data_IF_267290589362
#
_entry.id   IF_267290589362
#
_cell.length_a   1.000
_cell.length_b   1.000
_cell.length_c   1.000
_cell.angle_alpha   90.00
_cell.angle_beta   90.00
_cell.angle_gamma   90.00
#
_symmetry.space_group_name_H-M   'P 1'
#
loop_
_entity.id
_entity.type
_entity.pdbx_description
1 polymer ?
#
# COMPACT_ATOMS: atom_id res chain seq x y z
N UNK A 1 -17.48 16.13 -16.29
CA UNK A 1 -17.47 15.33 -16.73
C UNK A 1 -16.20 14.50 -17.13
N UNK A 2 -15.05 15.27 -17.07
CA UNK A 2 -13.97 14.66 -17.34
C UNK A 2 -12.75 14.34 -16.13
N UNK A 3 -12.72 15.02 -14.82
CA UNK A 3 -12.44 15.10 -13.41
C UNK A 3 -11.99 13.19 -13.24
N UNK A 4 -13.10 12.57 -13.16
CA UNK A 4 -13.10 11.04 -12.83
C UNK A 4 -12.15 10.29 -13.72
N UNK A 5 -12.03 10.73 -15.00
CA UNK A 5 -11.04 9.91 -15.88
C UNK A 5 -9.76 10.65 -16.00
N UNK A 6 -9.85 11.82 -15.29
CA UNK A 6 -8.05 12.07 -15.11
C UNK A 6 -7.71 11.52 -13.62
N UNK A 7 -8.58 11.36 -12.62
CA UNK A 7 -8.38 10.37 -11.57
C UNK A 7 -7.96 9.27 -11.82
N UNK A 8 -8.86 8.56 -12.99
CA UNK A 8 -8.35 6.86 -13.05
C UNK A 8 -7.19 7.10 -13.56
N UNK A 9 -6.95 8.03 -15.04
CA UNK A 9 -5.81 7.95 -15.86
C UNK A 9 -4.63 8.36 -14.49
N UNK A 10 -4.55 9.08 -13.55
CA UNK A 10 -3.11 9.24 -12.81
C UNK A 10 -3.27 7.96 -11.90
N UNK A 11 -4.27 7.41 -11.66
CA UNK A 11 -4.08 6.48 -10.32
C UNK A 11 -3.91 4.73 -11.21
N UNK A 12 -3.84 5.01 -12.78
CA UNK A 12 -3.15 3.87 -13.60
C UNK A 12 -2.11 3.93 -13.04
N UNK A 13 -1.60 5.28 -13.87
CA UNK A 13 -0.10 5.63 -13.81
C UNK A 13 0.66 5.52 -12.34
N UNK A 14 0.33 5.63 -11.67
CA UNK A 14 0.62 5.62 -10.39
C UNK A 14 0.88 4.79 -9.56
N UNK A 15 -0.38 3.25 -10.42
CA UNK A 15 -0.32 2.24 -9.67
C UNK A 15 0.78 1.27 -10.59
N UNK A 16 1.21 1.44 -11.91
CA UNK A 16 2.13 1.12 -13.01
C UNK A 16 3.57 1.44 -11.95
N UNK A 17 3.40 2.60 -11.59
CA UNK A 17 4.54 3.10 -11.23
C UNK A 17 4.99 2.88 -9.75
N UNK A 18 3.98 2.37 -8.72
CA UNK A 18 4.19 1.41 -7.86
C UNK A 18 4.73 0.21 -7.88
N UNK A 19 3.80 -0.43 -8.65
CA UNK A 19 4.59 -1.67 -8.88
C UNK A 19 5.90 -1.92 -9.47
N UNK A 20 6.22 -1.17 -10.07
CA UNK A 20 7.75 -0.68 -11.09
C UNK A 20 8.72 -0.98 -10.08
N UNK A 21 8.15 -0.07 -9.19
CA UNK A 21 9.28 0.74 -7.78
C UNK A 21 9.06 -0.43 -7.09
N UNK A 22 8.06 -1.26 -6.58
CA UNK A 22 8.55 -2.78 -5.41
C UNK A 22 9.25 -3.65 -6.21
N UNK A 23 8.95 -3.91 -7.82
CA UNK A 23 9.95 -5.10 -8.00
C UNK A 23 11.47 -4.31 -8.40
N UNK A 24 11.57 -3.14 -8.42
CA UNK A 24 13.11 -2.91 -9.00
C UNK A 24 13.71 -2.39 -6.91
N UNK A 25 12.71 -2.83 -6.03
CA UNK A 25 13.21 -2.56 -4.94
C UNK A 25 13.52 -4.00 -3.97
N UNK A 26 12.87 -5.11 -4.75
CA UNK A 26 13.05 -6.45 -4.77
C UNK A 26 14.13 -6.47 -5.59
N UNK A 27 14.50 -6.40 -6.82
CA UNK A 27 15.67 -6.75 -7.25
C UNK A 27 16.93 -6.02 -6.73
N UNK A 28 16.99 -4.95 -6.16
CA UNK A 28 17.85 -4.63 -5.47
C UNK A 28 18.18 -4.93 -3.93
N UNK A 29 17.26 -6.17 -3.61
CA UNK A 29 17.53 -6.89 -2.05
C UNK A 29 18.33 -8.65 -2.82
N UNK A 30 17.74 -9.01 -3.72
CA UNK A 30 18.31 -10.03 -4.59
C UNK A 30 20.05 -9.58 -5.02
N UNK A 31 20.07 -8.33 -5.73
CA UNK A 31 21.69 -8.31 -6.25
C UNK A 31 22.52 -8.07 -4.73
N UNK A 32 21.91 -7.45 -3.57
CA UNK A 32 22.88 -7.50 -2.67
C UNK A 32 22.99 -9.14 -1.99
N UNK A 33 22.00 -9.62 -1.56
CA UNK A 33 22.45 -11.18 -1.45
C UNK A 33 23.02 -12.01 -2.02
N UNK A 34 23.26 -11.89 -3.28
CA UNK A 34 24.24 -12.52 -4.26
C UNK A 34 25.44 -12.03 -4.42
N UNK A 35 25.68 -10.64 -4.13
CA UNK A 35 27.26 -10.08 -3.54
C UNK A 35 27.43 -10.52 -2.13
N UNK A 36 26.32 -10.73 -1.22
CA UNK A 36 27.22 -11.26 0.01
C UNK A 36 27.18 -12.71 0.45
N UNK A 37 26.83 -13.41 -0.95
CA UNK A 37 26.92 -15.29 -1.01
C UNK A 37 28.56 -15.12 -1.44
N UNK A 38 28.42 -14.53 -2.70
CA UNK A 38 30.11 -14.09 -3.22
C UNK A 38 31.57 -13.47 -2.69
N UNK A 39 31.22 -12.73 -1.61
CA UNK A 39 32.37 -12.41 -0.47
C UNK A 39 32.66 -13.14 0.38
N UNK A 40 31.43 -13.75 0.73
CA UNK A 40 31.62 -15.42 1.64
C UNK A 40 32.35 -16.07 1.16
N UNK A 41 32.50 -16.72 -0.11
CA UNK A 41 33.19 -17.68 -0.43
C UNK A 41 35.08 -17.50 -0.53
N UNK A 42 35.26 -16.05 -0.61
CA UNK A 42 36.27 -15.44 -1.37
C UNK A 42 37.42 -14.93 -0.19
N UNK A 43 37.45 -14.55 1.17
CA UNK A 43 38.36 -14.41 2.28
C UNK A 43 37.89 -13.89 3.39
N UNK A 44 38.79 -14.33 4.38
CA UNK A 44 38.54 -14.02 6.10
C UNK A 44 38.71 -12.80 5.88
N UNK A 45 37.73 -12.24 5.40
CA UNK A 45 38.05 -10.35 6.23
C UNK A 45 36.54 -10.16 6.45
N UNK A 46 37.10 -9.16 7.31
CA UNK A 46 35.72 -8.04 8.09
C UNK A 46 34.51 -8.05 7.50
N UNK A 47 33.44 -8.20 7.88
CA UNK A 47 32.32 -7.97 7.66
C UNK A 47 32.01 -6.19 7.26
N UNK A 48 32.15 -5.47 6.03
CA UNK A 48 32.04 -4.27 6.27
C UNK A 48 30.33 -4.53 5.04
N UNK A 49 28.94 -5.16 5.29
CA UNK A 49 28.08 -4.88 3.94
C UNK A 49 27.72 -3.45 3.75
N UNK A 50 28.04 -3.27 2.65
CA UNK A 50 27.74 -1.53 1.86
C UNK A 50 26.15 -1.92 2.35
N UNK A 51 25.36 -0.59 2.48
CA UNK A 51 23.97 0.12 3.32
C UNK A 51 23.49 -0.42 1.72
N UNK A 52 22.30 -0.65 1.72
CA UNK A 52 21.22 -1.33 0.39
C UNK A 52 20.82 0.17 -0.22
N UNK A 53 21.29 1.39 0.54
CA UNK A 53 20.95 2.44 -0.57
C UNK A 53 22.46 2.59 -1.52
N UNK A 54 23.32 1.63 -1.09
CA UNK A 54 24.17 2.33 -2.30
C UNK A 54 23.71 1.67 -3.71
N UNK A 55 22.61 0.59 -4.12
CA UNK A 55 22.50 0.15 -5.08
C UNK A 55 21.96 0.66 -5.56
N UNK A 56 21.95 1.35 -7.19
CA UNK A 56 21.50 2.33 -7.86
C UNK A 56 20.07 1.71 -8.22
N UNK A 57 19.59 0.18 -8.46
CA UNK A 57 17.87 -0.19 -8.81
C UNK A 57 17.14 0.55 -7.68
N UNK A 58 17.99 0.13 -6.45
CA UNK A 58 17.47 0.58 -4.88
C UNK A 58 16.76 1.84 -4.83
N UNK A 59 17.70 2.61 -5.47
CA UNK A 59 17.32 4.07 -5.18
C UNK A 59 16.51 4.88 -6.15
N UNK A 60 16.54 4.07 -7.87
CA UNK A 60 15.32 4.28 -8.79
C UNK A 60 14.28 3.51 -8.53
N UNK A 61 14.11 2.64 -7.82
CA UNK A 61 12.97 1.92 -7.34
C UNK A 61 12.31 2.70 -5.85
N UNK A 62 13.28 3.20 -5.19
CA UNK A 62 12.49 3.95 -3.53
C UNK A 62 11.96 5.44 -4.46
N UNK A 63 12.42 5.98 -5.67
CA UNK A 63 12.09 7.37 -5.94
C UNK A 63 10.75 7.13 -6.94
N UNK A 64 10.79 5.73 -7.70
CA UNK A 64 9.74 5.59 -8.24
C UNK A 64 8.28 5.05 -7.59
N UNK A 65 8.77 4.51 -6.70
CA UNK A 65 7.73 4.28 -5.62
C UNK A 65 7.05 5.14 -5.13
N UNK A 66 8.07 5.99 -4.24
CA UNK A 66 7.05 7.33 -3.80
C UNK A 66 6.75 8.41 -4.78
N UNK A 67 6.98 8.03 -5.69
CA UNK A 67 6.48 9.10 -6.85
C UNK A 67 4.86 8.41 -7.49
N UNK A 68 4.76 7.47 -7.80
CA UNK A 68 4.12 6.64 -7.88
C UNK A 68 2.91 6.87 -6.72
N UNK A 69 3.03 6.90 -5.31
CA UNK A 69 2.14 6.73 -4.37
C UNK A 69 1.80 8.25 -4.19
N UNK A 70 2.40 9.07 -4.21
CA UNK A 70 2.45 10.69 -4.58
C UNK A 70 1.11 10.52 -5.93
N UNK A 71 1.18 10.09 -7.16
CA UNK A 71 0.36 10.18 -7.99
C UNK A 71 -1.45 9.38 -7.68
N UNK A 72 -1.16 8.79 -6.64
CA UNK A 72 -1.94 7.72 -6.14
C UNK A 72 -2.90 8.48 -5.15
N UNK A 73 -2.21 9.32 -4.52
CA UNK A 73 -2.41 9.85 -3.42
C UNK A 73 -3.77 11.05 -4.31
N UNK A 74 -2.83 11.77 -5.14
CA UNK A 74 -3.49 12.90 -5.65
C UNK A 74 -5.09 12.26 -6.41
N UNK A 75 -4.98 11.00 -7.22
CA UNK A 75 -6.30 10.27 -7.66
C UNK A 75 -7.64 10.24 -6.60
N UNK A 76 -6.72 10.18 -5.27
CA UNK A 76 -8.15 10.04 -4.02
C UNK A 76 -8.83 10.75 -4.25
N UNK A 77 -9.02 11.93 -4.79
CA UNK A 77 -9.59 13.47 -4.94
C UNK A 77 -10.16 13.26 -6.11
N UNK A 78 -9.89 12.61 -7.11
CA UNK A 78 -10.54 13.02 -8.09
C UNK A 78 -11.85 11.73 -8.51
N UNK A 79 -11.63 10.60 -8.08
CA UNK A 79 -12.23 9.20 -8.18
C UNK A 79 -12.65 8.65 -7.11
N UNK A 80 -13.81 7.73 -7.56
CA UNK A 80 -14.49 7.21 -6.19
C UNK A 80 -13.39 5.81 -6.41
N UNK A 81 -13.57 5.55 -4.47
CA UNK A 81 -12.28 3.97 -4.04
C UNK A 81 -12.53 3.09 -4.48
N UNK A 82 -13.76 2.83 -5.09
CA UNK A 82 -13.85 1.32 -5.26
C UNK A 82 -13.56 1.35 -6.83
N UNK A 83 -13.81 2.56 -8.00
CA UNK A 83 -13.21 3.03 -8.90
C UNK A 83 -11.68 2.13 -9.04
N UNK A 84 -10.90 3.03 -8.20
CA UNK A 84 -9.43 3.25 -7.71
C UNK A 84 -8.86 1.85 -7.75
N UNK A 85 -9.64 0.96 -6.86
CA UNK A 85 -9.44 0.03 -6.21
C UNK A 85 -9.22 -1.33 -7.37
N UNK A 86 -10.37 -0.90 -8.03
CA UNK A 86 -9.84 -1.94 -9.07
C UNK A 86 -9.22 -1.58 -10.26
N UNK A 87 -8.87 -0.30 -10.31
CA UNK A 87 -7.54 0.32 -11.35
C UNK A 87 -6.52 -0.38 -10.71
N UNK A 88 -6.44 -0.39 -9.30
CA UNK A 88 -5.16 -0.91 -9.05
C UNK A 88 -4.47 -2.87 -9.36
N UNK A 89 -5.46 -3.40 -9.92
CA UNK A 89 -5.27 -4.16 -10.71
C UNK A 89 -4.98 -4.12 -11.78
N UNK A 90 -4.39 -3.31 -12.46
CA UNK A 90 -3.02 -3.46 -13.37
C UNK A 90 -1.80 -3.21 -13.10
N UNK A 91 -1.46 -3.70 -11.49
CA UNK A 91 -0.31 -4.35 -10.95
C UNK A 91 0.05 -5.76 -11.22
N UNK A 92 -0.95 -6.17 -11.59
CA UNK A 92 -1.01 -7.96 -12.18
C UNK A 92 -0.26 -8.20 -13.73
N UNK A 93 -0.74 -7.33 -14.23
CA UNK A 93 -0.47 -7.10 -15.78
C UNK A 93 1.01 -6.24 -15.84
N UNK A 94 1.04 -5.42 -14.96
CA UNK A 94 2.77 -4.57 -14.79
C UNK A 94 3.73 -5.96 -14.32
N UNK A 95 3.27 -6.61 -12.88
CA UNK A 95 4.35 -7.79 -12.70
C UNK A 95 4.52 -8.76 -13.51
N UNK A 96 3.63 -9.44 -13.98
CA UNK A 96 3.68 -9.95 -15.63
C UNK A 96 4.48 -9.95 -16.51
N UNK A 97 4.82 -8.25 -17.07
CA UNK A 97 5.86 -7.83 -18.01
C UNK A 97 7.28 -7.43 -17.12
N UNK A 98 7.00 -7.40 -16.03
CA UNK A 98 8.18 -7.29 -15.34
C UNK A 98 9.09 -8.88 -14.79
N UNK A 99 8.14 -9.53 -14.58
CA UNK A 99 8.69 -10.90 -14.60
C UNK A 99 9.53 -11.29 -15.77
N UNK A 100 8.51 -11.48 -16.84
CA UNK A 100 9.47 -11.39 -18.03
C UNK A 100 10.41 -10.92 -18.51
N UNK A 101 10.21 -9.54 -18.68
CA UNK A 101 11.63 -8.64 -19.15
C UNK A 101 12.75 -8.43 -18.37
N UNK A 102 12.17 -8.22 -16.67
CA UNK A 102 13.83 -8.02 -15.94
C UNK A 102 14.20 -9.36 -15.29
N UNK A 103 13.07 -10.35 -15.04
CA UNK A 103 13.98 -11.58 -14.14
C UNK A 103 14.24 -12.52 -15.38
N UNK A 104 13.84 -12.40 -16.56
CA UNK A 104 13.69 -13.59 -17.77
C UNK A 104 12.76 -14.84 -17.22
N UNK A 105 12.21 -14.70 -16.33
CA UNK A 105 11.11 -16.14 -16.24
C UNK A 105 10.04 -16.08 -16.56
N UNK A 106 9.85 -17.44 -17.35
CA UNK A 106 8.99 -17.94 -18.12
C UNK A 106 7.89 -17.81 -17.05
N UNK A 107 6.63 -17.01 -17.67
CA UNK A 107 5.45 -17.00 -17.07
C UNK A 107 4.45 -18.07 -17.15
N UNK A 108 3.93 -18.89 -16.00
CA UNK A 108 2.89 -19.44 -16.43
C UNK A 108 1.38 -19.35 -16.90
N UNK A 109 0.81 -20.07 -18.05
CA UNK A 109 0.24 -19.93 -18.49
C UNK A 109 -1.26 -19.45 -17.81
N UNK A 110 -1.50 -20.60 -16.91
CA UNK A 110 -2.54 -19.97 -15.29
C UNK A 110 -2.68 -18.61 -15.21
N UNK A 111 -1.23 -17.90 -14.82
CA UNK A 111 -0.91 -17.10 -14.69
C UNK A 111 -1.39 -16.13 -15.96
N UNK A 112 -0.94 -16.21 -16.88
CA UNK A 112 -1.57 -15.33 -18.28
C UNK A 112 -3.11 -14.94 -18.19
N UNK A 113 -4.02 -16.69 -17.77
CA UNK A 113 -5.37 -16.96 -18.28
C UNK A 113 -6.31 -16.03 -16.92
N UNK A 114 -5.71 -15.82 -15.65
CA UNK A 114 -6.08 -15.57 -14.52
C UNK A 114 -5.97 -14.03 -14.32
N UNK A 115 -4.92 -13.20 -15.11
CA UNK A 115 -5.09 -11.70 -15.39
C UNK A 115 -5.22 -11.10 -16.41
N UNK A 116 -6.03 -12.24 -17.49
CA UNK A 116 -6.77 -12.10 -18.44
C UNK A 116 -7.80 -11.80 -18.05
N UNK A 117 -8.69 -12.68 -17.24
CA UNK A 117 -10.15 -12.46 -16.50
C UNK A 117 -10.19 -11.32 -15.82
N UNK A 118 -8.93 -10.77 -14.46
CA UNK A 118 -9.08 -10.00 -14.13
C UNK A 118 -8.94 -8.41 -14.65
N UNK A 119 -8.44 -8.49 -16.15
CA UNK A 119 -8.77 -7.40 -16.78
C UNK A 119 -9.66 -7.40 -17.65
N UNK A 120 -10.32 -8.62 -17.94
CA UNK A 120 -11.83 -8.22 -18.30
C UNK A 120 -12.96 -7.86 -16.95
N UNK A 121 -12.59 -8.61 -16.31
CA UNK A 121 -13.65 -7.97 -14.96
C UNK A 121 -13.43 -6.54 -14.68
N UNK A 122 -12.03 -5.57 -14.64
CA UNK A 122 -12.15 -4.20 -15.07
C UNK A 122 -12.73 -3.46 -15.94
N UNK A 123 -12.84 -3.82 -16.97
CA UNK A 123 -13.07 -3.06 -18.04
C UNK A 123 -14.92 -3.40 -17.65
N UNK A 124 -15.19 -4.30 -17.72
CA UNK A 124 -16.72 -4.32 -17.15
C UNK A 124 -17.09 -3.39 -15.51
N UNK A 125 -15.90 -3.37 -14.97
CA UNK A 125 -16.47 -2.60 -13.98
C UNK A 125 -15.93 -0.99 -14.09
N UNK A 126 -15.45 -0.23 -15.21
CA UNK A 126 -15.06 0.51 -15.48
C UNK A 126 -16.34 1.13 -16.06
N UNK A 127 -16.94 0.58 -17.55
CA UNK A 127 -17.64 0.69 -17.86
C UNK A 127 -19.00 0.36 -17.68
N UNK A 128 -19.57 -0.18 -16.28
CA UNK A 128 -21.11 -0.18 -15.73
C UNK A 128 -20.67 0.70 -14.15
N UNK A 129 -19.55 0.64 -13.89
CA UNK A 129 -19.09 1.17 -12.32
C UNK A 129 -19.81 3.33 -12.24
N UNK A 130 -20.21 2.86 -11.42
CA UNK A 130 -20.64 4.58 -10.84
C UNK A 130 -19.41 5.10 -10.71
N UNK A 131 -19.99 6.26 -11.97
CA UNK A 131 -18.92 6.93 -11.79
C UNK A 131 -19.04 8.23 -10.86
N UNK A 132 -20.20 8.40 -10.22
CA UNK A 132 -20.43 9.62 -9.19
C UNK A 132 -19.61 9.85 -8.30
N UNK A 133 -17.90 10.55 -8.29
CA UNK A 133 -17.63 11.44 -7.07
C UNK A 133 -17.95 12.38 -6.48
N UNK A 134 -18.39 12.50 -5.50
CA UNK A 134 -19.12 13.67 -4.63
C UNK A 134 -17.93 13.99 -3.90
N UNK A 135 -18.33 15.43 -4.35
CA UNK A 135 -16.80 16.52 -3.77
C UNK A 135 -17.47 16.74 -2.33
N UNK A 136 -17.14 15.86 -1.09
CA UNK A 136 -17.57 16.01 0.12
C UNK A 136 -16.90 17.40 0.80
N UNK A 137 -17.43 18.34 1.06
CA UNK A 137 -17.18 19.41 2.19
C UNK A 137 -16.86 18.73 3.23
N UNK A 138 -15.76 19.59 3.93
CA UNK A 138 -15.22 19.27 5.75
C UNK A 138 -16.38 18.99 6.45
N UNK A 139 -17.21 19.65 6.18
CA UNK A 139 -18.08 19.86 7.46
C UNK A 139 -18.98 18.69 7.11
N UNK A 140 -19.82 18.05 5.86
CA UNK A 140 -20.21 16.49 5.41
C UNK A 140 -19.20 15.61 6.00
N UNK A 141 -17.49 16.05 5.15
CA UNK A 141 -17.05 14.65 5.96
C UNK A 141 -16.51 14.47 7.34
N UNK A 142 -17.07 15.26 8.38
CA UNK A 142 -16.93 15.43 10.10
C UNK A 142 -18.60 14.80 10.54
N UNK A 143 -19.67 15.67 9.81
CA UNK A 143 -20.92 14.70 10.11
C UNK A 143 -20.67 13.12 9.86
N UNK A 144 -20.07 12.19 8.84
CA UNK A 144 -19.99 11.31 8.07
C UNK A 144 -19.27 10.43 9.68
N UNK A 145 -17.80 11.08 10.15
CA UNK A 145 -16.70 11.08 11.08
C UNK A 145 -17.41 10.68 12.23
N UNK A 146 -18.43 11.27 12.79
CA UNK A 146 -19.58 11.51 13.80
C UNK A 146 -20.91 10.97 13.76
N UNK A 147 -20.82 10.34 12.90
CA UNK A 147 -22.13 9.13 12.35
C UNK A 147 -21.86 7.88 13.81
N UNK A 148 -22.70 8.00 14.34
CA UNK A 148 -22.66 6.16 15.48
C UNK A 148 -22.71 5.27 14.75
N UNK A 149 -23.04 5.10 13.34
CA UNK A 149 -22.41 3.92 12.77
C UNK A 149 -21.13 3.85 12.56
N UNK A 150 -20.52 5.04 12.21
CA UNK A 150 -18.70 4.82 11.77
C UNK A 150 -18.21 4.35 13.32
N UNK A 151 -18.36 5.14 14.45
CA UNK A 151 -17.66 4.98 15.59
C UNK A 151 -18.20 3.70 15.82
N UNK A 152 -19.14 3.13 15.96
CA UNK A 152 -19.63 1.38 16.04
C UNK A 152 -18.58 0.52 15.53
N UNK A 153 -18.19 0.80 14.31
CA UNK A 153 -17.66 0.31 13.09
C UNK A 153 -16.13 0.39 13.33
N UNK A 154 -15.55 1.57 14.45
CA UNK A 154 -14.03 2.03 14.49
C UNK A 154 -13.71 1.19 15.72
N UNK A 155 -15.04 1.26 16.96
CA UNK A 155 -14.93 0.59 18.27
C UNK A 155 -14.57 -1.27 17.81
N UNK A 156 -15.42 -1.75 17.15
CA UNK A 156 -15.52 -3.09 16.76
C UNK A 156 -13.74 -3.49 16.12
N UNK A 157 -13.23 -2.39 15.01
CA UNK A 157 -12.50 -2.91 14.59
C UNK A 157 -11.16 -2.70 15.29
N UNK A 158 -11.22 -1.49 16.28
CA UNK A 158 -10.65 -1.17 17.70
C UNK A 158 -10.12 -2.40 17.82
N UNK A 159 -11.45 -3.21 18.97
CA UNK A 159 -10.73 -4.14 19.15
C UNK A 159 -10.30 -6.11 18.30
N UNK A 160 -10.81 -5.71 17.33
CA UNK A 160 -10.19 -6.88 16.68
C UNK A 160 -8.70 -6.66 16.32
N UNK A 161 -8.29 -5.43 16.18
CA UNK A 161 -7.03 -5.07 16.01
C UNK A 161 -6.21 -5.45 17.20
N UNK A 162 -6.62 -4.92 18.62
CA UNK A 162 -6.29 -5.42 20.21
C UNK A 162 -6.15 -6.54 19.97
N UNK A 163 -7.26 -7.41 19.90
CA UNK A 163 -6.98 -8.85 20.03
C UNK A 163 -5.69 -9.56 19.09
N UNK A 164 -5.96 -9.33 17.87
CA UNK A 164 -5.02 -9.80 17.02
C UNK A 164 -3.62 -9.42 17.29
N UNK A 165 -3.29 -8.32 17.56
CA UNK A 165 -2.29 -7.97 18.01
C UNK A 165 -1.83 -8.68 19.56
N UNK A 166 -2.29 -8.35 20.38
CA UNK A 166 -2.43 -9.39 21.91
C UNK A 166 -2.03 -10.93 21.15
N UNK A 167 -2.66 -11.42 20.61
CA UNK A 167 -1.96 -12.72 19.75
C UNK A 167 -1.05 -12.69 19.09
N UNK A 168 -0.61 -11.89 18.19
CA UNK A 168 0.66 -11.64 17.38
C UNK A 168 1.95 -11.69 18.80
N UNK A 169 1.67 -11.16 19.63
CA UNK A 169 2.73 -10.57 20.55
C UNK A 169 2.72 -11.93 21.54
N UNK A 170 2.06 -12.58 21.77
CA UNK A 170 1.73 -13.76 22.67
C UNK A 170 2.51 -14.96 21.49
N UNK A 171 2.21 -15.05 20.36
CA UNK A 171 2.44 -16.14 19.54
C UNK A 171 4.39 -15.63 19.67
N UNK A 172 4.59 -14.79 19.03
CA UNK A 172 6.15 -14.59 18.87
C UNK A 172 6.72 -15.03 20.24
N UNK A 173 6.18 -14.55 21.18
CA UNK A 173 7.19 -14.57 22.50
C UNK A 173 7.26 -16.00 22.76
N UNK A 174 6.12 -16.92 22.67
CA UNK A 174 6.34 -18.56 22.85
C UNK A 174 6.76 -19.32 21.48
N UNK A 175 6.75 -18.63 20.27
CA UNK A 175 7.81 -19.43 19.60
C UNK A 175 9.01 -18.88 19.54
N UNK A 176 9.68 -18.09 20.71
CA UNK A 176 10.99 -17.01 20.64
C UNK A 176 11.50 -18.45 21.73
N UNK A 177 10.56 -18.83 22.75
CA UNK A 177 10.86 -19.11 24.18
C UNK A 177 10.85 -20.77 24.09
N UNK A 178 10.12 -20.77 23.45
CA UNK A 178 9.89 -22.59 23.44
C UNK A 178 10.07 -23.85 22.18
N UNK A 179 10.64 -22.95 21.53
CA UNK A 179 11.45 -23.61 20.09
C UNK A 179 10.46 -24.73 19.31
N UNK A 180 9.03 -24.86 20.05
CA UNK A 180 8.32 -25.70 19.47
C UNK A 180 7.64 -25.64 18.07
N UNK A 181 7.79 -26.15 17.35
CA UNK A 181 7.36 -26.25 15.99
C UNK A 181 5.81 -26.38 15.71
N UNK A 182 4.81 -25.88 16.49
CA UNK A 182 3.81 -25.71 16.42
C UNK A 182 2.80 -25.36 15.46
N UNK A 183 2.36 -25.88 13.95
CA UNK A 183 1.99 -25.89 13.41
C UNK A 183 0.86 -24.93 13.53
N UNK A 184 0.03 -24.59 14.58
CA UNK A 184 -0.71 -23.51 15.00
C UNK A 184 -0.72 -21.91 14.24
N UNK A 185 0.72 -22.39 15.61
CA UNK A 185 1.39 -20.66 15.50
C UNK A 185 1.68 -20.36 13.92
N UNK A 186 2.49 -21.33 13.18
CA UNK A 186 2.81 -20.86 12.27
C UNK A 186 2.17 -20.38 10.90
N UNK A 187 0.40 -20.41 10.83
CA UNK A 187 -0.49 -19.99 10.46
C UNK A 187 -1.06 -19.03 10.94
N UNK A 188 -1.05 -18.85 12.24
CA UNK A 188 -1.65 -18.15 13.22
C UNK A 188 -1.07 -16.61 12.90
N UNK A 189 0.30 -16.36 13.34
CA UNK A 189 1.18 -15.31 13.09
C UNK A 189 1.24 -14.63 11.84
N UNK A 190 0.89 -14.93 10.91
CA UNK A 190 1.04 -14.62 9.39
C UNK A 190 -0.38 -13.80 8.93
N UNK A 191 -1.41 -14.36 9.55
CA UNK A 191 -2.90 -14.82 9.47
C UNK A 191 -2.97 -12.66 10.44
N UNK A 192 -2.70 -13.24 11.55
CA UNK A 192 -2.60 -12.02 12.85
C UNK A 192 -2.09 -11.05 12.02
N UNK A 193 -0.78 -10.48 11.37
CA UNK A 193 -0.36 -9.56 11.18
C UNK A 193 -0.90 -9.36 9.89
N UNK A 194 -1.03 -9.91 8.71
CA UNK A 194 -1.94 -9.37 7.86
C UNK A 194 -3.77 -8.78 8.11
N UNK A 195 -4.21 -9.37 9.24
CA UNK A 195 -5.39 -8.92 10.01
C UNK A 195 -5.10 -7.14 10.05
N UNK A 196 -3.64 -7.15 11.18
CA UNK A 196 -3.33 -5.74 11.70
C UNK A 196 -3.55 -4.70 11.25
N UNK A 197 -2.54 -5.49 9.36
CA UNK A 197 -1.89 -4.45 8.47
C UNK A 197 -2.81 -4.10 7.39
N UNK A 198 -3.74 -5.12 7.28
CA UNK A 198 -4.86 -4.80 6.45
C UNK A 198 -6.07 -3.38 7.27
N UNK A 199 -6.25 -3.90 8.45
CA UNK A 199 -6.98 -3.03 9.31
C UNK A 199 -6.28 -1.44 9.40
N UNK A 200 -4.75 -1.68 9.79
CA UNK A 200 -4.01 0.13 9.65
C UNK A 200 -4.46 0.63 8.14
N UNK A 201 -3.69 -0.63 7.20
CA UNK A 201 -4.36 -0.08 5.69
C UNK A 201 -5.24 0.74 5.16
N UNK A 202 -5.76 0.16 6.08
CA UNK A 202 -7.97 0.56 5.37
C UNK A 202 -7.62 1.91 6.22
N UNK A 203 -7.83 2.24 7.48
CA UNK A 203 -7.61 3.61 7.61
C UNK A 203 -6.84 4.45 7.66
N UNK A 204 -5.04 4.11 6.68
CA UNK A 204 -4.45 5.09 6.22
C UNK A 204 -5.37 5.70 4.86
N UNK A 205 -5.89 4.35 3.98
CA UNK A 205 -6.25 4.79 2.97
C UNK A 205 -7.83 5.69 3.26
N UNK A 206 -8.02 5.35 3.72
CA UNK A 206 -9.68 6.75 4.45
C UNK A 206 -8.96 7.98 4.97
N UNK A 207 -7.98 8.01 5.58
CA UNK A 207 -7.32 8.93 6.25
C UNK A 207 -6.57 9.65 4.84
N UNK A 208 -6.20 9.61 4.34
CA UNK A 208 -5.26 9.55 3.25
C UNK A 208 -6.24 10.42 2.00
N UNK A 209 -7.23 9.40 2.11
CA UNK A 209 -8.96 10.09 0.93
C UNK A 209 -9.41 11.14 1.47
N UNK A 210 -9.60 11.32 2.82
CA UNK A 210 -9.76 13.09 3.48
C UNK A 210 -9.13 13.75 3.23
N UNK A 211 -7.86 13.28 3.47
CA UNK A 211 -6.81 14.50 3.55
C UNK A 211 -6.78 15.08 1.75
N UNK A 212 -6.69 14.41 0.74
CA UNK A 212 -6.63 14.35 -0.86
C UNK A 212 -8.15 15.03 -1.42
N UNK A 213 -8.95 14.86 -0.77
CA UNK A 213 -10.38 15.72 -0.81
C UNK A 213 -10.35 17.14 0.08
N UNK A 214 -9.53 17.41 1.14
CA UNK A 214 -9.46 18.64 1.42
C UNK A 214 -8.34 19.69 0.87
N UNK A 215 -7.37 18.84 0.52
CA UNK A 215 -6.80 19.88 -0.15
C UNK A 215 -6.73 19.89 -1.62
N UNK A 216 -7.75 18.72 -2.78
CA UNK A 216 -8.63 19.85 -3.77
C UNK A 216 -9.45 20.91 -3.05
N UNK A 217 -10.02 21.11 -2.43
CA UNK A 217 -10.73 22.16 -1.63
C UNK A 217 -9.77 23.12 -1.88
N UNK A 218 -8.92 23.08 -1.17
CA UNK A 218 -8.42 24.36 -0.58
C UNK A 218 -7.59 25.06 -2.48
N UNK A 219 -7.35 24.05 -2.96
CA UNK A 219 -6.51 24.26 -3.85
C UNK A 219 -7.42 25.00 -5.29
N UNK A 220 -8.87 24.56 -5.39
CA UNK A 220 -9.90 24.81 -6.23
C UNK A 220 -10.63 26.07 -5.35
N UNK A 221 -11.22 26.36 -4.23
CA UNK A 221 -11.86 27.36 -3.71
C UNK A 221 -11.02 28.38 -3.13
N UNK A 222 -9.73 28.34 -2.71
CA UNK A 222 -8.93 29.27 -1.97
C UNK A 222 -9.79 28.98 -0.49
N UNK A 223 -10.17 27.82 0.65
CA UNK A 223 -10.60 27.45 1.41
C UNK A 223 -9.46 27.57 2.45
N UNK A 224 -9.65 28.69 3.76
CA UNK A 224 -8.87 28.42 4.55
C UNK A 224 -8.60 26.98 5.25
N UNK A 225 -7.42 26.75 5.01
CA UNK A 225 -7.60 24.99 6.06
C UNK A 225 -7.02 25.45 7.13
N UNK A 226 -7.70 25.81 7.90
CA UNK A 226 -7.42 26.49 8.76
C UNK A 226 -8.92 25.93 10.21
N UNK A 227 -8.80 24.63 10.08
CA UNK A 227 -9.80 23.97 10.87
C UNK A 227 -9.70 22.83 11.84
N UNK A 228 -9.39 22.51 13.15
CA UNK A 228 -9.19 21.73 14.00
C UNK A 228 -9.20 20.07 13.22
N UNK A 229 -10.08 19.60 12.27
CA UNK A 229 -10.11 18.63 11.74
C UNK A 229 -8.80 18.24 10.77
N UNK A 230 -8.76 19.21 9.97
CA UNK A 230 -7.51 19.15 8.83
C UNK A 230 -6.40 18.57 9.42
N UNK A 231 -5.89 19.65 10.92
CA UNK A 231 -4.66 19.36 11.47
C UNK A 231 -4.88 17.80 12.19
N UNK A 232 -5.90 17.33 12.63
CA UNK A 232 -5.89 16.11 13.25
C UNK A 232 -5.89 15.07 12.14
N UNK A 233 -6.45 15.18 11.04
CA UNK A 233 -6.42 14.49 9.68
C UNK A 233 -5.22 14.44 9.11
N UNK A 234 -4.16 15.44 8.79
CA UNK A 234 -2.87 15.76 8.80
C UNK A 234 -1.84 15.09 10.20
N UNK A 235 -1.83 14.46 11.06
CA UNK A 235 -1.69 14.11 12.20
C UNK A 235 -1.68 12.51 12.02
N UNK A 236 -2.94 12.27 11.62
CA UNK A 236 -3.56 10.77 11.81
C UNK A 236 -2.26 10.43 10.13
N UNK A 237 -2.85 10.60 9.26
CA UNK A 237 -2.10 10.66 7.86
C UNK A 237 -0.19 10.24 8.20
N UNK A 238 0.07 11.24 8.81
CA UNK A 238 1.98 11.11 8.91
C UNK A 238 2.24 9.81 9.80
N UNK A 239 1.33 9.57 11.23
CA UNK A 239 1.39 8.67 12.18
C UNK A 239 1.64 7.54 11.22
N UNK A 240 0.36 7.03 10.21
CA UNK A 240 0.47 5.95 9.37
C UNK A 240 1.36 5.99 8.62
N UNK A 241 1.91 6.79 8.09
CA UNK A 241 2.85 6.65 6.89
C UNK A 241 4.23 6.82 7.75
N UNK A 242 4.41 6.90 8.94
CA UNK A 242 5.49 6.56 9.87
C UNK A 242 5.52 5.10 9.51
N UNK A 243 4.63 4.33 10.82
CA UNK A 243 4.07 3.07 10.62
C UNK A 243 4.86 2.46 9.50
N UNK A 244 4.66 2.48 8.13
CA UNK A 244 4.70 1.99 6.62
C UNK A 244 6.16 2.06 6.52
N UNK A 245 6.50 3.42 7.17
CA UNK A 245 8.65 3.38 6.46
C UNK A 245 8.76 2.50 7.28
N UNK A 246 8.60 2.20 8.85
CA UNK A 246 9.07 1.48 9.78
C UNK A 246 8.89 -0.25 9.16
N UNK A 247 8.07 -0.71 8.71
CA UNK A 247 7.69 -1.91 8.08
C UNK A 247 8.88 -1.96 7.19
N UNK A 248 8.88 -0.97 5.86
CA UNK A 248 9.44 -0.73 4.62
C UNK A 248 10.88 -1.09 5.21
N UNK A 249 11.59 -0.69 6.37
CA UNK A 249 12.98 -0.75 6.67
C UNK A 249 13.36 -2.39 7.12
N UNK A 250 12.54 -3.37 8.25
CA UNK A 250 12.03 -4.47 8.26
C UNK A 250 11.77 -5.20 7.52
N UNK A 251 12.15 -5.13 6.46
CA UNK A 251 11.58 -5.90 4.64
C UNK A 251 13.10 -6.26 4.19
#
# INVERSE_FOLDING_TARGET
MGEWVIGAFINLVGSIAINFGTNLLKLGHIEREKHSTLDSDGTNGKHSLKPIVHYHSWRVGILVFLLGNCLNFISFGYAAQSLLAALGSVQFVSNIAFSYFVFNKMVTVKVLVATAFIVLGNIFLVSFGNHQSPVYTPEQLAEKYSNITFLVYCLILIFIVAIYHYIYRKGENLLAVSGQDNRYWRMLLPFSYAIVSGAVGSFSVLFAKSLSNLLRLAMSNGYQLHSWFTYSMLLLFFSTAGFWVKIIKEL
#
